data_IF_452024180847
#
_entry.id   IF_452024180847
#
_cell.length_a   1.000
_cell.length_b   1.000
_cell.length_c   1.000
_cell.angle_alpha   90.00
_cell.angle_beta   90.00
_cell.angle_gamma   90.00
#
_symmetry.space_group_name_H-M   'P 1'
#
loop_
_entity.id
_entity.type
_entity.pdbx_description
1 polymer ?
#
# COMPACT_ATOMS: atom_id res chain seq x y z
N UNK A 1 -4.85 23.30 24.38
CA UNK A 1 -5.08 21.83 23.94
C UNK A 1 -3.93 21.20 23.36
N UNK A 2 -2.84 21.13 23.67
CA UNK A 2 -1.69 20.25 23.19
C UNK A 2 -1.78 18.58 22.34
N UNK A 3 -1.96 18.46 21.29
CA UNK A 3 -2.59 16.93 20.85
C UNK A 3 -1.16 16.11 20.91
N UNK A 4 0.36 16.64 21.18
CA UNK A 4 1.28 15.22 20.49
C UNK A 4 1.74 14.69 21.84
N UNK A 5 0.30 13.65 22.02
CA UNK A 5 0.94 12.27 22.83
C UNK A 5 1.49 11.64 22.52
N UNK A 6 2.60 11.78 21.76
CA UNK A 6 3.75 10.84 21.25
C UNK A 6 4.30 10.46 22.44
N UNK A 7 4.43 8.98 22.81
CA UNK A 7 5.02 8.50 23.92
C UNK A 7 6.11 8.90 24.05
N UNK A 8 6.99 9.01 22.72
CA UNK A 8 8.50 8.79 22.52
C UNK A 8 9.09 9.83 22.39
N UNK A 9 8.48 11.15 22.78
CA UNK A 9 9.02 12.64 22.41
C UNK A 9 9.75 13.30 23.95
N UNK A 10 9.46 12.46 25.29
CA UNK A 10 10.40 12.58 26.17
C UNK A 10 12.15 11.95 26.08
N UNK A 11 11.83 11.21 25.28
CA UNK A 11 13.33 9.69 25.20
C UNK A 11 14.30 10.93 24.29
N UNK A 12 13.58 11.48 23.15
CA UNK A 12 14.18 12.56 22.33
C UNK A 12 14.40 13.55 22.67
N UNK A 13 13.79 14.41 23.52
CA UNK A 13 13.38 15.62 23.74
C UNK A 13 14.67 16.47 23.73
N UNK A 14 15.68 15.88 24.28
CA UNK A 14 17.06 16.59 24.91
C UNK A 14 18.36 16.11 23.27
N UNK A 15 18.02 15.19 22.37
CA UNK A 15 18.81 14.65 21.66
C UNK A 15 19.31 15.58 21.07
N UNK A 16 20.43 15.85 20.20
CA UNK A 16 20.95 16.56 20.28
C UNK A 16 21.19 16.36 18.56
N UNK A 17 20.54 16.75 17.26
CA UNK A 17 20.26 16.50 15.94
C UNK A 17 21.32 17.47 15.14
N UNK A 18 22.10 18.34 15.16
CA UNK A 18 22.82 19.48 14.78
C UNK A 18 23.77 18.50 13.74
N UNK A 19 24.08 17.49 14.17
CA UNK A 19 24.78 16.48 12.76
C UNK A 19 23.61 15.50 11.88
N UNK A 20 22.84 15.58 12.35
CA UNK A 20 21.97 14.51 11.70
C UNK A 20 21.48 14.98 10.15
N UNK A 21 21.57 13.70 9.24
CA UNK A 21 21.67 14.06 7.68
C UNK A 21 19.81 13.75 7.34
N UNK A 22 19.74 15.04 6.63
CA UNK A 22 18.71 14.93 6.07
C UNK A 22 18.13 13.81 5.38
N UNK A 23 16.70 13.68 5.53
CA UNK A 23 15.88 12.40 5.33
C UNK A 23 16.51 11.93 3.39
N UNK A 24 16.58 12.90 2.61
CA UNK A 24 16.93 12.98 0.99
C UNK A 24 18.49 12.26 0.88
N UNK A 25 19.75 12.72 2.20
CA UNK A 25 20.63 12.05 1.92
C UNK A 25 21.12 10.60 2.45
N UNK A 26 19.75 9.78 2.95
CA UNK A 26 19.92 8.72 3.24
C UNK A 26 19.51 7.44 2.46
N UNK A 27 20.07 6.78 2.14
CA UNK A 27 19.73 6.07 0.70
C UNK A 27 18.73 5.10 1.58
N UNK A 28 18.91 4.60 2.55
CA UNK A 28 17.99 3.41 2.76
C UNK A 28 16.31 4.24 3.42
N UNK A 29 16.15 5.63 3.76
CA UNK A 29 15.07 5.90 3.96
C UNK A 29 14.12 6.88 2.85
N UNK A 30 15.22 7.14 1.87
CA UNK A 30 14.66 7.88 0.34
C UNK A 30 13.46 6.65 -0.11
N UNK A 31 14.38 5.15 0.32
CA UNK A 31 14.24 4.08 -0.94
C UNK A 31 12.49 3.76 -0.12
N UNK A 32 12.80 3.87 1.26
CA UNK A 32 11.55 3.76 2.03
C UNK A 32 10.33 4.66 1.79
N UNK A 33 10.39 5.78 1.77
CA UNK A 33 9.75 7.25 1.48
C UNK A 33 9.57 6.94 -0.57
N UNK A 34 10.04 6.86 -1.57
CA UNK A 34 9.76 6.22 -2.20
C UNK A 34 8.38 4.89 -2.97
N UNK A 35 8.75 4.27 -1.93
CA UNK A 35 7.56 2.73 -1.75
C UNK A 35 6.53 2.98 -1.31
N UNK A 36 6.44 4.42 -0.14
CA UNK A 36 5.03 5.26 0.36
C UNK A 36 4.71 6.10 -0.48
N UNK A 37 5.31 6.59 -1.13
CA UNK A 37 4.82 8.17 -2.20
C UNK A 37 4.68 7.61 -3.60
N UNK A 38 4.60 6.36 -4.24
CA UNK A 38 3.72 6.28 -5.59
C UNK A 38 2.23 6.54 -5.29
N UNK A 39 1.74 6.79 -4.55
CA UNK A 39 0.39 6.98 -4.34
C UNK A 39 -0.50 8.07 -3.80
N UNK A 40 -1.22 8.75 -5.01
CA UNK A 40 -1.71 9.84 -4.96
C UNK A 40 -3.17 9.25 -4.29
N UNK A 41 -3.29 10.78 -3.36
CA UNK A 41 -5.03 10.87 -3.11
C UNK A 41 -5.81 11.59 -3.93
N UNK A 42 -7.21 10.60 -4.01
CA UNK A 42 -7.57 11.04 -5.19
C UNK A 42 -9.08 10.84 -4.44
N UNK A 43 -10.49 11.36 -4.84
CA UNK A 43 -11.90 11.42 -4.23
C UNK A 43 -12.70 10.96 -5.76
N UNK A 44 -13.60 9.26 -5.23
CA UNK A 44 -13.48 8.88 -6.41
C UNK A 44 -15.08 8.24 -5.78
N UNK A 45 -15.72 8.38 -6.74
CA UNK A 45 -17.45 7.52 -6.52
C UNK A 45 -17.45 6.12 -6.84
N UNK A 46 -17.94 5.48 -5.66
CA UNK A 46 -17.41 3.50 -5.66
C UNK A 46 -19.42 3.37 -5.20
N UNK A 47 -19.86 2.31 -5.34
CA UNK A 47 -21.06 2.12 -4.88
C UNK A 47 -20.68 1.25 -3.90
N UNK A 48 -21.51 1.42 -2.91
CA UNK A 48 -21.40 0.59 -1.62
C UNK A 48 -21.39 -0.32 -1.80
N UNK A 49 -22.14 -1.46 -2.88
CA UNK A 49 -22.01 -2.86 -3.02
C UNK A 49 -20.94 -3.55 -2.75
N UNK A 50 -20.01 -2.37 -4.24
CA UNK A 50 -18.50 -3.03 -4.17
C UNK A 50 -17.84 -2.53 -3.21
N UNK A 51 -17.85 -1.71 -2.55
CA UNK A 51 -16.61 -1.13 -1.49
C UNK A 51 -17.35 -2.32 -0.19
N UNK A 52 -18.34 -2.57 -0.05
CA UNK A 52 -18.79 -3.90 1.21
C UNK A 52 -18.15 -5.21 0.85
N UNK A 53 -17.95 -5.44 -0.59
CA UNK A 53 -17.27 -6.85 -1.27
C UNK A 53 -15.29 -6.76 -0.48
N UNK A 54 -14.81 -5.38 -1.03
CA UNK A 54 -13.55 -5.41 -0.83
C UNK A 54 -13.42 -5.33 0.56
N UNK A 55 -14.14 -5.02 1.43
CA UNK A 55 -14.31 -4.60 3.14
C UNK A 55 -14.09 -5.60 3.69
N UNK A 56 -15.25 -6.61 3.20
CA UNK A 56 -15.15 -8.01 4.13
C UNK A 56 -13.91 -8.94 3.48
N UNK A 57 -13.39 -8.95 2.18
CA UNK A 57 -12.36 -9.36 1.75
C UNK A 57 -10.73 -9.34 2.70
N UNK A 58 -11.09 -8.05 2.39
CA UNK A 58 -9.77 -7.64 3.26
C UNK A 58 -9.48 -7.88 4.91
N UNK A 59 -10.89 -7.99 5.44
CA UNK A 59 -11.13 -8.41 6.69
C UNK A 59 -10.41 -10.04 7.23
N UNK A 60 -11.06 -10.77 5.82
CA UNK A 60 -11.42 -12.09 5.96
C UNK A 60 -9.16 -12.50 5.51
N UNK A 61 -8.38 -11.75 4.75
CA UNK A 61 -7.19 -11.42 4.65
C UNK A 61 -6.35 -11.30 5.56
N UNK A 62 -6.79 -10.24 6.52
CA UNK A 62 -6.07 -9.55 7.43
C UNK A 62 -5.58 -8.15 6.49
N UNK A 63 -5.89 -7.82 5.34
CA UNK A 63 -5.08 -6.71 4.73
C UNK A 63 -6.21 -5.22 4.37
N UNK A 64 -5.76 -4.98 3.77
CA UNK A 64 -6.48 -3.25 4.03
C UNK A 64 -7.18 -2.97 2.24
N UNK A 65 -8.06 -2.88 2.20
CA UNK A 65 -9.24 -2.95 0.99
C UNK A 65 -8.88 -1.77 0.17
N UNK A 66 -8.19 -1.17 0.28
CA UNK A 66 -7.53 -0.07 -0.43
C UNK A 66 -6.97 -0.56 -1.46
N UNK A 67 -5.98 -1.44 -0.73
CA UNK A 67 -4.71 -2.43 -1.77
C UNK A 67 -5.32 -3.35 -2.49
N UNK A 68 -6.39 -3.75 -2.16
CA UNK A 68 -7.26 -4.66 -3.14
C UNK A 68 -8.11 -3.98 -4.35
N UNK A 69 -8.45 -2.90 -4.61
CA UNK A 69 -8.71 -2.15 -4.93
C UNK A 69 -8.06 -1.32 -5.88
N UNK A 70 -7.07 -1.00 -5.50
CA UNK A 70 -5.82 -0.55 -6.40
C UNK A 70 -5.26 -1.85 -7.35
N UNK A 71 -5.18 -2.82 -6.67
CA UNK A 71 -5.16 -3.96 -7.14
C UNK A 71 -5.54 -4.63 -8.45
N UNK A 72 -7.25 -4.29 -8.07
CA UNK A 72 -8.14 -4.34 -9.27
C UNK A 72 -7.77 -3.22 -10.43
N UNK A 73 -7.92 -1.67 -9.56
CA UNK A 73 -7.26 -0.96 -11.17
C UNK A 73 -6.17 -0.93 -12.24
N UNK A 74 -5.32 -1.72 -11.41
CA UNK A 74 -4.22 -1.98 -11.89
C UNK A 74 -4.26 -3.16 -13.19
N UNK A 75 -4.80 -4.12 -12.81
CA UNK A 75 -5.39 -4.99 -13.60
C UNK A 75 -5.89 -4.58 -14.38
N UNK A 76 -7.16 -3.95 -14.07
CA UNK A 76 -8.05 -3.77 -15.47
C UNK A 76 -7.47 -2.14 -16.19
N UNK A 77 -6.46 -2.06 -15.58
CA UNK A 77 -5.62 -0.75 -16.75
C UNK A 77 -4.54 -1.81 -17.50
N UNK A 78 -4.06 -2.50 -16.90
CA UNK A 78 -3.28 -3.51 -17.66
C UNK A 78 -3.88 -4.25 -18.94
N UNK A 79 -5.16 -4.13 -18.92
CA UNK A 79 -5.82 -5.01 -20.09
C UNK A 79 -5.93 -6.32 -20.20
N UNK A 80 -5.32 -6.42 -18.30
CA UNK A 80 -5.40 -8.24 -18.66
C UNK A 80 -6.78 -8.62 -18.11
N UNK A 81 -7.14 -9.40 -19.75
CA UNK A 81 -8.23 -10.53 -19.70
C UNK A 81 -8.79 -11.49 -18.97
N UNK A 82 -9.71 -11.61 -18.34
CA UNK A 82 -9.95 -13.66 -17.92
C UNK A 82 -8.83 -14.38 -18.72
N UNK A 83 -9.33 -14.17 -20.09
CA UNK A 83 -7.96 -15.29 -20.70
C UNK A 83 -6.63 -15.07 -20.55
N UNK A 84 -6.31 -14.07 -20.30
CA UNK A 84 -4.65 -14.25 -19.47
C UNK A 84 -4.34 -14.78 -18.20
N UNK A 85 -5.37 -14.59 -17.43
CA UNK A 85 -5.28 -15.23 -15.87
C UNK A 85 -5.72 -16.95 -16.25
N UNK A 86 -6.49 -17.49 -16.60
CA UNK A 86 -6.64 -18.52 -17.50
C UNK A 86 -5.21 -19.07 -17.98
N UNK A 87 -4.90 -18.28 -18.93
CA UNK A 87 -3.66 -19.06 -19.67
C UNK A 87 -2.46 -19.01 -18.58
N UNK A 88 -2.07 -17.86 -18.02
CA UNK A 88 -1.85 -17.80 -16.57
C UNK A 88 -1.36 -19.47 -15.55
N UNK A 89 -2.82 -19.60 -15.21
CA UNK A 89 -2.95 -20.70 -14.07
C UNK A 89 -2.59 -21.92 -15.01
N UNK A 90 -3.35 -22.13 -16.41
CA UNK A 90 -2.80 -23.29 -16.43
C UNK A 90 -1.15 -23.67 -17.08
N UNK A 91 -0.75 -22.61 -17.48
CA UNK A 91 1.10 -22.85 -17.29
C UNK A 91 1.36 -23.42 -15.67
N UNK A 92 0.84 -23.06 -14.93
CA UNK A 92 1.57 -22.93 -13.62
C UNK A 92 0.93 -24.51 -12.99
N UNK A 93 0.01 -24.56 -13.37
CA UNK A 93 -0.64 -26.06 -13.26
C UNK A 93 0.34 -27.05 -14.26
N UNK A 94 0.62 -27.02 -15.49
CA UNK A 94 1.33 -27.56 -16.44
C UNK A 94 2.50 -27.55 -16.08
N UNK A 95 3.49 -26.87 -15.22
CA UNK A 95 4.71 -26.85 -14.68
C UNK A 95 5.14 -27.05 -13.45
N UNK A 96 4.16 -27.49 -12.87
CA UNK A 96 3.85 -28.30 -11.40
C UNK A 96 3.91 -29.63 -11.26
N UNK A 97 3.59 -30.53 -12.92
CA UNK A 97 3.00 -31.68 -13.49
C UNK A 97 4.41 -32.14 -14.02
#
# INVERSE_FOLDING_TARGET
MNANSDPVFKQYAEMDFADAKPVKDVPALTALQAKTGGKSRITIRVDNATLAVFKARAEMTGGNYQTLMNEALQQFAAGRTLADVVRETIRQELHHA
#
